data_IF_436612381556
#
_entry.id   IF_436612381556
#
_cell.length_a   1.000
_cell.length_b   1.000
_cell.length_c   1.000
_cell.angle_alpha   90.00
_cell.angle_beta   90.00
_cell.angle_gamma   90.00
#
_symmetry.space_group_name_H-M   'P 1'
#
loop_
_entity.id
_entity.type
_entity.pdbx_description
1 polymer ?
#
# COMPACT_ATOMS: atom_id res chain seq x y z
N UNK A 1 -15.48 8.47 -22.73
CA UNK A 1 -14.48 8.11 -23.42
C UNK A 1 -13.21 8.85 -22.59
N UNK A 2 -12.14 7.76 -22.51
CA UNK A 2 -11.02 8.07 -21.40
C UNK A 2 -10.33 8.61 -22.75
N UNK A 3 -9.51 10.01 -21.68
CA UNK A 3 -8.97 10.93 -22.90
C UNK A 3 -7.37 11.31 -22.21
N UNK A 4 -7.34 10.68 -21.53
CA UNK A 4 -5.63 11.06 -20.73
C UNK A 4 -4.67 11.01 -22.10
N UNK A 5 -3.52 11.54 -22.90
CA UNK A 5 -2.70 10.62 -23.62
C UNK A 5 -1.43 10.28 -22.52
N UNK A 6 -1.18 11.19 -21.52
CA UNK A 6 0.26 10.05 -20.41
C UNK A 6 -0.65 10.76 -18.81
N UNK A 7 -0.42 9.13 -18.47
CA UNK A 7 -0.96 8.83 -17.21
C UNK A 7 0.05 8.76 -16.04
N UNK A 8 -0.14 9.17 -14.94
CA UNK A 8 1.54 9.28 -13.83
C UNK A 8 0.68 8.59 -12.67
N UNK A 9 0.93 7.61 -11.90
CA UNK A 9 0.35 7.07 -10.64
C UNK A 9 0.68 7.53 -9.49
N UNK A 10 1.05 7.79 -8.21
CA UNK A 10 1.53 7.88 -7.24
C UNK A 10 1.21 7.17 -6.02
N UNK A 11 1.65 6.14 -5.69
CA UNK A 11 1.40 5.81 -4.96
C UNK A 11 1.90 5.58 -3.03
N UNK A 12 1.58 5.02 -2.01
CA UNK A 12 2.03 4.81 -0.71
C UNK A 12 2.02 3.83 -0.22
N UNK A 13 2.19 3.77 1.59
CA UNK A 13 2.18 2.44 2.40
C UNK A 13 0.84 2.08 2.34
N UNK A 14 -0.17 3.14 1.94
CA UNK A 14 -1.84 3.26 1.88
C UNK A 14 -2.36 1.29 1.16
N UNK A 15 -1.76 1.13 -0.14
CA UNK A 15 -1.92 0.42 -1.18
C UNK A 15 -1.40 -1.04 -0.68
N UNK A 16 -0.40 -1.82 0.26
CA UNK A 16 0.16 -2.39 0.81
C UNK A 16 -0.87 -2.78 2.16
N UNK A 17 -1.28 -2.01 2.62
CA UNK A 17 -2.21 -2.39 4.26
C UNK A 17 -2.71 -3.97 4.02
N UNK A 18 -3.69 -4.06 2.53
CA UNK A 18 -4.46 -5.14 2.64
C UNK A 18 -3.75 -6.65 2.19
N UNK A 19 -2.46 -6.06 2.50
CA UNK A 19 -1.45 -6.83 1.86
C UNK A 19 -0.62 -7.42 3.43
N UNK A 20 -0.96 -7.03 4.69
CA UNK A 20 -0.45 -7.24 5.61
C UNK A 20 0.55 -6.97 6.51
N UNK A 21 1.35 -5.49 5.54
CA UNK A 21 2.19 -4.01 5.90
C UNK A 21 1.08 -3.10 6.26
N UNK A 22 1.82 -2.80 7.86
CA UNK A 22 1.20 -1.29 8.04
C UNK A 22 1.55 -0.28 7.78
N UNK A 23 0.50 0.90 7.22
CA UNK A 23 1.08 1.74 7.04
C UNK A 23 1.42 2.86 8.05
N UNK A 24 2.24 4.21 7.75
CA UNK A 24 2.59 4.96 8.62
C UNK A 24 1.95 6.04 9.23
N UNK A 25 0.65 6.53 8.99
CA UNK A 25 0.00 7.51 9.57
C UNK A 25 -1.86 7.33 9.71
N UNK A 26 -2.24 5.76 9.52
CA UNK A 26 -3.41 5.32 9.62
C UNK A 26 -3.88 5.47 10.95
N UNK A 27 -4.61 4.40 11.03
CA UNK A 27 -5.61 4.43 12.74
C UNK A 27 -4.48 3.31 13.65
N UNK A 28 -3.95 2.45 12.88
CA UNK A 28 -2.55 1.47 12.83
C UNK A 28 -1.51 1.42 12.52
N UNK A 29 -1.59 2.82 11.92
CA UNK A 29 -0.06 2.79 11.53
C UNK A 29 0.97 3.32 12.39
N UNK A 30 2.50 3.24 11.86
CA UNK A 30 3.48 2.52 12.50
C UNK A 30 4.03 4.22 13.72
N UNK A 31 3.48 5.04 12.81
CA UNK A 31 3.75 6.55 13.75
C UNK A 31 2.89 6.72 14.40
N UNK A 32 1.37 6.89 14.52
CA UNK A 32 -0.12 6.47 14.92
C UNK A 32 0.33 5.80 16.07
N UNK A 33 0.53 4.32 16.14
CA UNK A 33 1.16 3.66 17.09
C UNK A 33 2.44 4.34 18.52
N UNK A 34 3.57 4.52 17.65
CA UNK A 34 4.56 5.12 18.49
C UNK A 34 3.94 6.50 18.77
N UNK A 35 3.20 7.28 18.67
CA UNK A 35 2.76 8.20 19.27
C UNK A 35 1.65 7.60 20.80
N UNK A 36 1.51 7.02 20.45
CA UNK A 36 0.72 6.33 21.52
C UNK A 36 1.52 5.60 22.37
N UNK A 37 2.48 5.36 22.25
CA UNK A 37 3.21 3.83 23.11
C UNK A 37 3.29 2.66 22.80
N UNK A 38 2.41 2.57 22.04
CA UNK A 38 2.00 0.93 20.93
C UNK A 38 2.70 0.88 19.91
N UNK A 39 2.91 -0.44 19.32
CA UNK A 39 3.23 -1.41 18.85
C UNK A 39 2.53 -1.11 17.21
N UNK A 40 3.10 -1.53 16.39
CA UNK A 40 2.52 -1.81 14.92
C UNK A 40 2.80 -3.19 14.48
N UNK A 41 1.54 -3.46 14.28
CA UNK A 41 1.11 -4.80 14.02
C UNK A 41 1.10 -5.56 12.26
N UNK A 42 2.30 -6.36 12.21
CA UNK A 42 2.69 -7.01 10.40
C UNK A 42 1.38 -8.16 10.73
N UNK A 43 1.08 -8.81 9.85
CA UNK A 43 0.35 -9.88 9.12
C UNK A 43 1.44 -10.47 8.62
N UNK A 44 2.35 -10.17 7.65
CA UNK A 44 2.99 -11.17 7.08
C UNK A 44 4.78 -10.28 7.17
N UNK A 45 5.42 -10.98 7.23
CA UNK A 45 6.96 -10.72 6.79
C UNK A 45 7.27 -9.76 5.29
N UNK A 46 8.13 -9.12 4.80
CA UNK A 46 8.16 -8.86 3.98
C UNK A 46 8.51 -9.42 2.40
N UNK A 47 9.33 -10.32 3.09
CA UNK A 47 9.80 -11.78 2.05
C UNK A 47 8.26 -12.17 1.61
N UNK A 48 7.45 -12.92 2.56
CA UNK A 48 5.91 -13.41 2.18
C UNK A 48 4.65 -12.65 1.59
N UNK A 49 4.99 -11.32 1.82
CA UNK A 49 4.14 -10.30 1.41
C UNK A 49 3.74 -10.69 -0.20
N UNK A 50 2.58 -11.05 -0.33
CA UNK A 50 1.78 -10.63 -1.64
C UNK A 50 1.39 -9.50 -2.11
N UNK A 51 1.45 -8.90 -3.68
CA UNK A 51 1.60 -7.96 -4.30
C UNK A 51 -1.01 -7.74 -4.17
N UNK A 52 -0.74 -6.67 -3.50
CA UNK A 52 -2.40 -6.36 -3.77
C UNK A 52 -3.24 -6.20 -4.34
N UNK A 53 -4.44 -6.68 -5.01
CA UNK A 53 -5.25 -6.19 -6.24
C UNK A 53 -4.54 -4.42 -6.90
N UNK A 54 -4.17 -3.84 -6.04
CA UNK A 54 -4.34 -2.39 -6.79
C UNK A 54 -2.54 -2.56 -7.23
N UNK A 55 -1.73 -2.97 -6.49
CA UNK A 55 -0.70 -3.35 -7.45
C UNK A 55 -0.73 -4.16 -8.82
N UNK A 56 -1.15 -5.42 -9.31
CA UNK A 56 -1.71 -6.20 -10.18
C UNK A 56 -2.28 -5.33 -10.86
N UNK A 57 -3.11 -4.35 -10.48
CA UNK A 57 -4.05 -3.43 -11.44
C UNK A 57 -3.13 -2.51 -12.09
N UNK A 58 -1.99 -1.80 -11.74
CA UNK A 58 -1.03 -1.31 -12.19
C UNK A 58 -0.40 -1.99 -12.77
N UNK A 59 0.12 -3.18 -12.98
CA UNK A 59 0.59 -4.00 -13.70
C UNK A 59 0.20 -4.32 -15.22
N UNK A 60 -1.45 -4.14 -15.02
CA UNK A 60 -2.14 -4.38 -16.03
C UNK A 60 -2.36 -3.08 -16.96
N UNK A 61 -2.08 -1.80 -16.46
CA UNK A 61 -1.95 -0.24 -16.96
C UNK A 61 -1.19 -0.36 -17.28
N UNK A 62 -0.01 -0.48 -16.85
CA UNK A 62 1.72 -0.01 -17.62
C UNK A 62 1.55 -1.09 -18.60
N UNK A 63 0.84 -2.47 -18.91
CA UNK A 63 1.35 -3.28 -20.26
C UNK A 63 0.32 -2.94 -21.32
N UNK A 64 -0.59 -1.87 -21.19
CA UNK A 64 -1.45 -1.55 -21.78
C UNK A 64 -0.80 -0.75 -23.05
#
# INVERSE_FOLDING_TARGET
MWQSSSVVFHTGAGISTASGIPDFRGPHGVWTMEERGLAPKFDTTFENARPSKTHMALVQLERM
#
